data_IF_047708986320
#
_entry.id   IF_047708986320
#
_cell.length_a   1.000
_cell.length_b   1.000
_cell.length_c   1.000
_cell.angle_alpha   90.00
_cell.angle_beta   90.00
_cell.angle_gamma   90.00
#
_symmetry.space_group_name_H-M   'P 1'
#
loop_
_entity.id
_entity.type
_entity.pdbx_description
1 polymer ?
#
# COMPACT_ATOMS: atom_id res chain seq x y z
N UNK A 1 13.60 16.92 20.17
CA UNK A 1 14.28 16.46 21.78
C UNK A 1 12.14 15.49 22.28
N UNK A 2 11.90 14.33 22.25
CA UNK A 2 10.80 13.75 22.66
C UNK A 2 9.87 12.98 21.18
N UNK A 3 10.94 12.31 20.21
CA UNK A 3 9.73 11.59 20.01
C UNK A 3 10.72 10.36 19.38
N UNK A 4 11.61 10.38 19.68
CA UNK A 4 12.85 9.28 19.18
C UNK A 4 13.49 8.73 20.15
N UNK A 5 12.98 8.22 21.21
CA UNK A 5 13.86 7.09 22.77
C UNK A 5 12.54 6.42 22.99
N UNK A 6 11.07 5.60 21.98
CA UNK A 6 10.84 4.35 22.59
C UNK A 6 10.85 3.04 21.35
N UNK A 7 12.15 3.57 20.73
CA UNK A 7 13.05 2.36 20.18
C UNK A 7 14.12 1.40 20.89
N UNK A 8 14.63 1.96 21.75
CA UNK A 8 16.00 1.20 22.65
C UNK A 8 15.79 0.66 23.36
N UNK A 9 16.27 -0.80 23.41
CA UNK A 9 16.22 -2.17 24.32
C UNK A 9 15.93 -2.02 25.85
N UNK A 10 15.17 -3.19 25.59
CA UNK A 10 14.51 -3.67 27.05
C UNK A 10 13.80 -4.63 27.14
N UNK A 11 13.65 -5.83 26.47
CA UNK A 11 12.98 -6.55 26.58
C UNK A 11 13.24 -8.32 26.13
N UNK A 12 14.56 -8.08 26.59
CA UNK A 12 15.13 -9.24 26.94
C UNK A 12 15.48 -10.40 28.53
N UNK A 13 14.09 -9.91 29.24
CA UNK A 13 13.60 -10.59 30.25
C UNK A 13 12.46 -11.22 30.05
N UNK A 14 13.10 -12.94 30.03
CA UNK A 14 12.09 -14.01 30.66
C UNK A 14 10.58 -14.13 29.91
N UNK A 15 10.23 -13.60 28.78
CA UNK A 15 8.75 -13.78 28.48
C UNK A 15 8.92 -15.48 27.79
N UNK A 16 7.67 -16.10 28.73
CA UNK A 16 7.40 -17.63 28.40
C UNK A 16 6.40 -17.43 27.18
N UNK A 17 5.63 -16.09 26.64
CA UNK A 17 4.88 -16.12 25.99
C UNK A 17 5.72 -16.53 24.51
N UNK A 18 5.30 -17.83 23.64
CA UNK A 18 5.82 -18.07 22.23
C UNK A 18 5.29 -16.75 21.52
N UNK A 19 3.86 -16.10 20.98
CA UNK A 19 3.84 -14.90 20.71
C UNK A 19 4.52 -14.18 20.66
N UNK A 20 5.00 -13.21 21.58
CA UNK A 20 6.06 -12.29 21.97
C UNK A 20 7.21 -12.46 21.32
N UNK A 21 7.79 -13.44 21.52
CA UNK A 21 8.94 -14.54 20.77
C UNK A 21 9.06 -13.94 19.47
N UNK A 22 7.64 -15.05 19.14
CA UNK A 22 7.42 -14.32 17.61
C UNK A 22 7.33 -13.25 16.59
N UNK A 23 6.77 -12.84 17.19
CA UNK A 23 6.36 -10.73 17.10
C UNK A 23 8.18 -10.60 17.12
N UNK A 24 8.83 -10.47 18.51
CA UNK A 24 10.11 -9.97 18.29
C UNK A 24 10.96 -10.02 17.36
N UNK A 25 11.40 -11.89 16.98
CA UNK A 25 11.85 -12.16 15.87
C UNK A 25 11.68 -11.87 14.65
N UNK A 26 10.26 -11.85 14.48
CA UNK A 26 9.79 -11.33 12.84
C UNK A 26 10.08 -9.91 12.79
N UNK A 27 9.84 -9.02 13.68
CA UNK A 27 9.77 -7.53 13.78
C UNK A 27 11.84 -7.35 13.35
N UNK A 28 12.48 -7.90 14.38
CA UNK A 28 14.03 -7.95 14.48
C UNK A 28 14.93 -8.04 12.64
N UNK A 29 13.90 -9.58 12.40
CA UNK A 29 14.32 -10.05 10.83
C UNK A 29 14.23 -9.30 9.95
N UNK A 30 12.72 -8.50 9.85
CA UNK A 30 12.37 -8.09 8.78
C UNK A 30 12.74 -6.26 8.93
N UNK A 31 12.46 -6.12 10.15
CA UNK A 31 13.53 -4.93 10.12
C UNK A 31 15.19 -4.64 10.11
N UNK A 32 15.46 -5.72 9.86
CA UNK A 32 16.95 -5.76 9.43
C UNK A 32 17.02 -6.37 7.71
N UNK A 33 15.80 -5.86 7.10
CA UNK A 33 16.42 -6.29 5.79
C UNK A 33 16.14 -4.82 4.91
N UNK A 34 15.20 -3.48 5.95
CA UNK A 34 15.00 -2.51 5.50
C UNK A 34 16.03 -1.57 4.67
N UNK A 35 15.56 -0.97 3.60
CA UNK A 35 16.80 -0.21 3.10
C UNK A 35 18.23 -1.02 2.98
N UNK A 36 18.50 -1.90 2.90
CA UNK A 36 19.48 -2.64 2.26
C UNK A 36 19.93 -2.83 0.70
N UNK A 37 18.85 -3.39 0.16
CA UNK A 37 19.11 -3.46 -1.20
C UNK A 37 18.58 -2.34 -1.90
N UNK A 38 19.27 -2.51 -3.34
CA UNK A 38 19.53 -0.95 -4.14
C UNK A 38 17.43 -1.18 -4.78
N UNK A 39 17.33 -0.36 -5.23
CA UNK A 39 16.04 -0.11 -5.57
C UNK A 39 16.24 -0.13 -7.28
N UNK A 40 15.26 -1.57 -7.84
CA UNK A 40 15.33 -1.98 -9.13
C UNK A 40 14.99 -0.68 -10.24
N UNK A 41 16.04 -0.58 -11.33
CA UNK A 41 16.60 -0.18 -11.97
C UNK A 41 15.84 -0.49 -13.21
N UNK A 42 15.41 -1.20 -13.20
CA UNK A 42 15.21 -2.61 -14.63
C UNK A 42 13.63 -3.14 -14.61
N UNK A 43 12.59 -2.71 -15.15
CA UNK A 43 10.96 -3.12 -15.15
C UNK A 43 11.15 -4.56 -15.94
N UNK A 44 12.19 -5.01 -16.80
CA UNK A 44 12.33 -6.01 -17.38
C UNK A 44 12.32 -7.31 -16.19
N UNK A 45 13.00 -6.98 -15.16
CA UNK A 45 12.79 -8.28 -14.33
C UNK A 45 11.71 -8.56 -13.71
N UNK A 46 10.71 -7.79 -13.91
CA UNK A 46 8.83 -8.36 -13.84
C UNK A 46 8.77 -8.65 -14.90
N UNK A 47 9.40 -8.84 -15.95
CA UNK A 47 8.83 -10.00 -17.31
C UNK A 47 8.90 -11.24 -16.79
N UNK A 48 7.77 -11.71 -17.31
CA UNK A 48 7.15 -13.31 -17.19
C UNK A 48 8.42 -14.12 -17.55
N UNK A 49 9.22 -15.03 -16.90
CA UNK A 49 10.49 -15.77 -17.07
C UNK A 49 10.05 -16.99 -17.88
N UNK A 50 8.57 -17.31 -18.13
CA UNK A 50 8.43 -18.40 -19.15
C UNK A 50 7.88 -17.73 -20.23
N UNK A 51 8.17 -18.22 -21.70
CA UNK A 51 7.45 -18.03 -22.51
C UNK A 51 6.22 -18.98 -22.75
N UNK A 52 4.92 -18.67 -22.98
CA UNK A 52 3.81 -19.09 -23.18
C UNK A 52 2.75 -18.31 -22.92
N UNK A 53 1.40 -18.12 -23.09
CA UNK A 53 -0.14 -17.83 -22.71
C UNK A 53 -0.75 -18.72 -21.34
N UNK A 54 -1.06 -18.41 -20.38
CA UNK A 54 -1.87 -19.13 -19.28
C UNK A 54 -3.15 -18.48 -19.95
N UNK A 55 -4.15 -19.82 -20.10
CA UNK A 55 -5.61 -19.58 -20.05
C UNK A 55 -6.33 -19.41 -19.18
N UNK A 56 -6.76 -18.21 -18.25
CA UNK A 56 -7.11 -18.36 -17.18
C UNK A 56 -8.94 -18.22 -17.40
N UNK A 57 -9.45 -18.76 -18.42
CA UNK A 57 -10.61 -18.47 -18.45
C UNK A 57 -11.12 -17.19 -19.02
N UNK A 58 -12.51 -17.29 -18.88
CA UNK A 58 -13.30 -15.71 -19.00
C UNK A 58 -14.15 -15.32 -18.09
N UNK A 59 -13.67 -13.55 -18.21
CA UNK A 59 -14.24 -12.68 -16.65
C UNK A 59 -14.94 -11.80 -17.17
N UNK A 60 -16.24 -11.87 -16.51
CA UNK A 60 -16.77 -10.43 -16.97
C UNK A 60 -16.64 -9.27 -16.56
N UNK A 61 -15.15 -8.67 -15.37
CA UNK A 61 -14.67 -7.65 -15.24
C UNK A 61 -13.09 -8.61 -14.75
N UNK A 62 -11.84 -7.79 -15.32
CA UNK A 62 -10.64 -8.18 -15.10
C UNK A 62 -10.34 -6.80 -14.61
N UNK A 63 -9.47 -6.96 -13.23
CA UNK A 63 -9.12 -5.93 -11.98
C UNK A 63 -7.52 -5.85 -12.31
N UNK A 64 -6.86 -4.52 -13.22
CA UNK A 64 -5.40 -4.95 -12.49
C UNK A 64 -5.20 -3.56 -11.55
N UNK A 65 -4.52 -4.62 -10.65
CA UNK A 65 -3.84 -4.18 -9.32
C UNK A 65 -5.26 -3.88 -8.35
N UNK A 66 -4.80 -5.14 -7.51
CA UNK A 66 -5.42 -5.37 -6.19
C UNK A 66 -5.18 -4.23 -4.98
N UNK A 67 -5.00 -2.92 -5.64
CA UNK A 67 -5.03 -1.49 -4.81
C UNK A 67 -5.82 -1.02 -3.83
N UNK A 68 -6.33 0.10 -3.26
CA UNK A 68 -6.84 0.49 -2.30
C UNK A 68 -8.54 1.14 -3.05
N UNK A 69 -8.41 1.30 -4.18
CA UNK A 69 -9.56 1.11 -5.03
C UNK A 69 -9.91 -0.14 -5.86
N UNK A 70 -8.65 -1.32 -6.29
CA UNK A 70 -8.91 -2.11 -7.60
C UNK A 70 -9.65 -3.20 -6.06
N UNK A 71 -9.25 -3.38 -5.17
CA UNK A 71 -9.83 -4.05 -3.82
C UNK A 71 -11.51 -3.79 -3.64
N UNK A 72 -12.11 -2.55 -3.56
CA UNK A 72 -13.49 -2.14 -2.95
C UNK A 72 -13.80 -2.25 -4.56
N UNK A 73 -13.91 -2.42 -5.79
CA UNK A 73 -13.98 -2.71 -7.21
C UNK A 73 -14.59 -3.77 -7.40
N UNK A 74 -13.34 -4.89 -6.92
CA UNK A 74 -13.31 -6.43 -6.79
C UNK A 74 -14.47 -6.67 -6.27
N UNK A 75 -14.24 -6.39 -4.81
CA UNK A 75 -15.50 -6.57 -3.86
C UNK A 75 -17.03 -6.62 -4.09
N UNK A 76 -17.32 -5.06 -4.57
CA UNK A 76 -18.35 -4.67 -4.86
C UNK A 76 -18.88 -5.36 -5.84
N UNK A 77 -18.18 -5.81 -7.56
CA UNK A 77 -18.72 -6.43 -7.96
C UNK A 77 -18.98 -7.91 -7.98
N UNK A 78 -18.15 -8.46 -7.23
CA UNK A 78 -18.37 -10.11 -6.81
C UNK A 78 -19.72 -10.21 -5.81
N UNK A 79 -20.24 -8.89 -5.45
CA UNK A 79 -21.43 -8.96 -4.58
C UNK A 79 -22.41 -9.67 -5.51
N UNK A 80 -22.87 -9.41 -7.04
CA UNK A 80 -23.45 -10.36 -7.67
C UNK A 80 -22.53 -11.52 -7.80
N UNK A 81 -23.32 -12.59 -7.75
CA UNK A 81 -22.60 -14.12 -7.52
C UNK A 81 -23.05 -14.41 -9.43
N UNK A 82 -23.34 -13.46 -10.20
CA UNK A 82 -23.51 -14.31 -11.57
C UNK A 82 -22.31 -13.59 -12.16
N UNK A 83 -21.71 -12.98 -11.16
CA UNK A 83 -20.19 -12.06 -12.15
C UNK A 83 -19.12 -12.98 -11.51
N UNK A 84 -18.02 -13.14 -12.80
CA UNK A 84 -17.06 -13.71 -12.87
C UNK A 84 -15.98 -12.44 -12.91
N UNK A 85 -15.49 -12.30 -11.52
CA UNK A 85 -14.06 -11.09 -11.32
C UNK A 85 -12.48 -11.84 -11.44
N UNK A 86 -12.11 -11.22 -12.13
CA UNK A 86 -10.91 -11.53 -11.98
C UNK A 86 -9.95 -10.18 -11.79
N UNK A 87 -9.06 -10.36 -10.25
CA UNK A 87 -8.09 -9.16 -9.97
C UNK A 87 -6.78 -10.20 -10.12
N UNK A 88 -5.81 -8.97 -10.79
CA UNK A 88 -4.38 -9.26 -11.26
C UNK A 88 -3.60 -8.59 -10.40
N UNK A 89 -2.17 -8.72 -9.16
CA UNK A 89 -1.55 -8.16 -8.93
C UNK A 89 -0.29 -8.62 -9.07
N UNK A 90 0.79 -7.66 -8.98
CA UNK A 90 2.04 -7.76 -9.46
C UNK A 90 3.07 -8.59 -8.02
N UNK A 91 2.15 -8.10 -6.64
CA UNK A 91 2.79 -8.63 -5.27
C UNK A 91 2.40 -9.56 -4.82
N UNK A 92 3.01 -9.70 -3.97
CA UNK A 92 2.11 -11.14 -2.35
C UNK A 92 0.97 -10.23 -1.96
N UNK A 93 0.49 -11.26 -0.86
CA UNK A 93 -0.24 -10.75 -0.05
C UNK A 93 0.81 -9.98 1.52
N UNK A 94 -0.48 -9.33 2.30
CA UNK A 94 -0.01 -9.03 3.48
C UNK A 94 0.09 -9.81 4.50
N UNK A 95 1.31 -9.83 5.22
CA UNK A 95 1.63 -10.77 6.81
C UNK A 95 1.64 -10.11 7.71
N UNK A 96 2.13 -10.86 8.94
CA UNK A 96 2.14 -10.32 10.13
C UNK A 96 2.96 -9.31 10.60
N UNK A 97 3.90 -8.87 9.45
CA UNK A 97 4.89 -7.85 9.74
C UNK A 97 4.11 -6.37 9.19
N UNK A 98 3.53 -6.88 7.85
CA UNK A 98 2.99 -5.59 7.35
C UNK A 98 1.62 -4.82 8.08
N UNK A 99 1.04 -5.83 9.01
CA UNK A 99 -0.30 -5.67 9.72
C UNK A 99 0.51 -4.81 11.20
N UNK A 100 1.29 -4.98 11.56
CA UNK A 100 1.90 -3.93 12.73
C UNK A 100 1.86 -2.16 11.80
N UNK A 101 1.40 -1.70 12.83
CA UNK A 101 1.20 -0.16 12.28
C UNK A 101 2.15 0.53 12.17
N UNK A 102 3.27 0.46 13.68
CA UNK A 102 4.57 0.87 13.84
C UNK A 102 5.53 0.80 12.81
N UNK A 103 5.16 -0.73 11.69
CA UNK A 103 6.15 -1.11 11.16
C UNK A 103 6.23 -0.10 9.78
N UNK A 104 5.54 0.82 9.80
CA UNK A 104 5.06 1.40 7.92
C UNK A 104 6.74 2.03 8.00
N UNK A 105 7.42 2.92 8.55
CA UNK A 105 9.32 3.23 8.58
C UNK A 105 10.29 2.54 7.37
N UNK A 106 9.60 1.11 7.85
CA UNK A 106 10.52 -0.43 7.41
C UNK A 106 10.30 -0.91 6.25
N UNK A 107 8.57 -0.95 5.94
CA UNK A 107 7.89 -1.30 4.58
C UNK A 107 8.03 -0.77 3.95
N UNK A 108 8.35 0.30 3.96
CA UNK A 108 8.30 1.68 2.77
C UNK A 108 10.16 1.31 2.29
N UNK A 109 10.92 0.30 2.67
CA UNK A 109 12.33 0.28 2.59
C UNK A 109 12.12 -1.15 2.08
N UNK A 110 10.93 -1.69 1.86
CA UNK A 110 11.52 -3.34 1.48
C UNK A 110 10.56 -3.75 0.32
N UNK A 111 11.52 -3.99 -0.86
CA UNK A 111 11.03 -3.90 -2.21
C UNK A 111 10.27 -4.74 -2.59
N UNK A 112 9.82 -6.19 -1.71
CA UNK A 112 8.43 -7.32 -1.53
C UNK A 112 6.95 -6.47 -1.15
N UNK A 113 7.26 -5.12 -0.96
CA UNK A 113 5.95 -4.15 -0.43
C UNK A 113 5.78 -3.01 -1.35
N UNK A 114 7.09 -2.41 -1.68
CA UNK A 114 7.03 -0.97 -2.09
C UNK A 114 7.68 -1.38 -3.35
N UNK A 115 7.06 -0.53 -4.50
CA UNK A 115 7.79 -0.24 -6.27
C UNK A 115 9.13 0.09 -6.05
N UNK A 116 9.14 1.13 -5.42
CA UNK A 116 10.54 1.51 -5.14
C UNK A 116 10.67 2.88 -6.11
N UNK A 117 9.96 3.15 -6.94
CA UNK A 117 9.92 4.35 -7.15
C UNK A 117 10.33 5.55 -6.84
N UNK A 118 11.65 6.15 -7.89
CA UNK A 118 11.85 7.70 -7.70
C UNK A 118 11.49 8.43 -8.64
N UNK A 119 11.60 9.71 -8.21
CA UNK A 119 11.36 11.17 -9.42
C UNK A 119 12.67 10.93 -10.05
N UNK A 120 12.31 11.72 -11.24
CA UNK A 120 13.54 12.45 -11.74
C UNK A 120 13.95 13.05 -11.09
N UNK A 121 15.04 13.60 -11.31
CA UNK A 121 16.20 14.79 -10.24
C UNK A 121 15.47 15.93 -10.35
N UNK A 122 15.07 16.75 -9.47
CA UNK A 122 14.45 17.85 -9.38
C UNK A 122 15.38 18.76 -8.76
N UNK A 123 15.19 20.13 -9.61
CA UNK A 123 15.64 21.17 -9.53
C UNK A 123 15.17 22.44 -8.13
N UNK A 124 14.01 21.73 -7.58
CA UNK A 124 13.39 22.88 -6.46
C UNK A 124 13.04 21.84 -5.56
N UNK A 125 13.10 20.85 -5.60
CA UNK A 125 12.10 20.12 -4.29
C UNK A 125 13.45 18.95 -4.00
N UNK A 126 13.30 18.23 -3.62
CA UNK A 126 13.93 16.82 -2.53
C UNK A 126 15.95 17.23 -2.55
N UNK A 127 16.39 18.47 -2.93
CA UNK A 127 17.60 18.48 -2.90
C UNK A 127 18.21 18.37 -1.35
N UNK A 128 18.09 18.06 -0.77
CA UNK A 128 18.61 16.92 0.47
C UNK A 128 18.70 15.36 0.27
N UNK A 129 18.13 15.64 -0.93
CA UNK A 129 17.63 13.45 -1.45
C UNK A 129 19.37 13.27 -2.39
N UNK A 130 19.62 12.04 -2.59
CA UNK A 130 20.21 11.36 -3.14
C UNK A 130 19.92 11.79 -4.51
N UNK A 131 20.85 12.73 -5.25
CA UNK A 131 20.83 12.78 -7.11
C UNK A 131 19.41 13.56 -7.19
N UNK A 132 19.39 14.82 -6.19
CA UNK A 132 17.68 15.40 -6.15
C UNK A 132 16.65 14.68 -5.91
N UNK A 133 16.55 13.15 -6.49
CA UNK A 133 15.40 12.22 -6.52
C UNK A 133 14.83 12.04 -5.35
N UNK A 134 13.25 12.51 -5.19
CA UNK A 134 11.95 12.38 -4.16
C UNK A 134 11.54 10.75 -4.36
N UNK A 135 11.82 10.14 -2.96
CA UNK A 135 11.09 8.50 -2.80
C UNK A 135 9.37 9.03 -3.05
N UNK A 136 9.22 8.00 -3.98
CA UNK A 136 7.91 7.91 -4.82
C UNK A 136 6.94 6.98 -4.39
N UNK A 137 6.80 6.02 -2.84
CA UNK A 137 6.67 4.83 -1.90
C UNK A 137 5.25 4.84 -2.74
N UNK A 138 4.79 3.66 -3.20
CA UNK A 138 3.82 2.57 -4.13
C UNK A 138 3.49 1.18 -2.92
N UNK A 139 2.58 0.85 -2.45
CA UNK A 139 2.23 -0.38 -2.18
C UNK A 139 2.45 -1.08 -3.39
N UNK A 140 3.12 -2.36 -3.05
CA UNK A 140 2.89 -3.16 -4.12
C UNK A 140 2.89 -5.18 -3.68
N UNK A 141 1.38 -5.31 -3.93
CA UNK A 141 0.65 -6.51 -3.43
C UNK A 141 -0.39 -5.45 -3.04
N UNK A 142 -1.60 -7.09 -3.07
CA UNK A 142 -2.79 -7.06 -1.99
C UNK A 142 -2.64 -6.07 -1.43
N UNK A 143 -3.95 -4.70 -1.59
CA UNK A 143 -3.75 -3.59 -0.59
C UNK A 143 -3.00 -2.40 -1.06
N UNK A 144 -2.42 -2.97 -1.92
CA UNK A 144 -1.21 -1.82 -2.52
C UNK A 144 -1.13 -1.00 -1.89
N UNK A 145 -1.36 0.61 -2.00
CA UNK A 145 -0.38 1.85 -0.77
C UNK A 145 -1.15 1.33 0.69
N UNK A 146 -2.61 1.16 0.37
CA UNK A 146 -3.23 0.94 1.94
C UNK A 146 -2.37 0.14 3.09
N UNK A 147 -1.82 -1.09 2.31
CA UNK A 147 -1.03 -1.97 3.07
C UNK A 147 0.18 -0.66 3.73
N UNK A 148 0.52 0.25 3.46
CA UNK A 148 2.21 1.20 3.76
C UNK A 148 1.78 2.74 3.51
N UNK A 149 1.04 3.01 4.24
CA UNK A 149 0.44 4.54 4.38
C UNK A 149 0.55 4.69 5.73
N UNK A 150 0.30 5.65 6.10
CA UNK A 150 0.02 6.02 7.45
C UNK A 150 -0.95 5.73 8.49
N UNK A 151 -2.26 5.21 7.46
CA UNK A 151 -3.12 4.73 8.29
C UNK A 151 -4.41 5.71 8.69
N UNK A 152 -3.78 7.48 8.38
CA UNK A 152 -4.87 8.43 8.88
C UNK A 152 -6.28 8.65 7.79
N UNK A 153 -7.31 8.12 8.25
CA UNK A 153 -8.20 8.51 7.74
C UNK A 153 -9.32 9.98 7.74
N UNK A 154 -9.14 10.30 6.31
CA UNK A 154 -9.53 11.86 6.53
C UNK A 154 -10.24 11.84 5.20
N UNK A 155 -11.56 12.25 5.02
CA UNK A 155 -12.41 12.64 3.69
C UNK A 155 -11.89 13.50 3.13
N UNK A 156 -10.88 14.36 3.30
CA UNK A 156 -10.79 15.58 2.45
C UNK A 156 -11.42 16.98 2.74
N UNK A 157 -11.26 17.95 2.00
CA UNK A 157 -12.25 18.68 2.50
C UNK A 157 -13.66 19.19 1.38
N UNK A 158 -14.49 19.72 1.52
CA UNK A 158 -15.90 19.97 0.78
C UNK A 158 -15.51 20.56 -0.26
N UNK A 159 -15.03 21.59 -0.09
CA UNK A 159 -14.34 22.31 -1.75
C UNK A 159 -13.95 21.59 -2.47
N UNK A 160 -12.87 20.34 -1.98
CA UNK A 160 -11.94 20.03 -3.32
C UNK A 160 -13.70 19.04 -4.09
N UNK A 161 -14.20 18.28 -3.34
CA UNK A 161 -15.52 17.29 -4.08
C UNK A 161 -15.85 18.49 -5.02
N UNK A 162 -16.41 19.75 -4.22
CA UNK A 162 -17.64 20.83 -4.93
C UNK A 162 -17.11 21.52 -6.51
N UNK A 163 -15.39 21.50 -6.33
CA UNK A 163 -14.87 21.78 -7.11
C UNK A 163 -14.59 21.04 -8.43
N UNK A 164 -14.46 19.50 -7.81
CA UNK A 164 -14.61 18.53 -8.76
C UNK A 164 -16.21 18.35 -9.66
N UNK A 165 -16.82 18.94 -8.93
CA UNK A 165 -18.50 18.83 -9.64
C UNK A 165 -18.04 20.46 -10.56
N UNK A 166 -17.88 21.41 -10.50
CA UNK A 166 -17.75 22.57 -11.12
C UNK A 166 -16.74 22.15 -12.34
N UNK A 167 -15.90 21.54 -12.25
CA UNK A 167 -14.89 21.20 -13.31
C UNK A 167 -15.66 20.19 -14.11
N UNK A 168 -17.03 19.82 -13.79
CA UNK A 168 -17.53 18.77 -15.25
C UNK A 168 -18.00 17.63 -14.61
N UNK A 169 -17.55 17.56 -13.68
CA UNK A 169 -17.46 15.74 -13.06
C UNK A 169 -19.10 15.56 -11.74
N UNK A 170 -20.29 15.30 -12.97
CA UNK A 170 -21.58 15.15 -12.22
C UNK A 170 -21.16 14.25 -11.60
N UNK A 171 -22.28 13.93 -10.40
CA UNK A 171 -22.22 13.32 -9.23
C UNK A 171 -20.46 13.05 -8.26
N UNK A 172 -19.74 13.96 -8.42
CA UNK A 172 -18.87 14.14 -7.67
C UNK A 172 -18.88 15.36 -6.36
N UNK A 173 -19.67 16.18 -6.25
CA UNK A 173 -19.81 17.21 -5.15
C UNK A 173 -19.67 16.15 -4.14
N UNK A 174 -19.34 17.53 -2.87
CA UNK A 174 -19.30 16.61 -1.42
C UNK A 174 -20.72 16.01 -1.29
N UNK A 175 -21.85 16.63 -1.26
CA UNK A 175 -23.22 15.83 -1.19
C UNK A 175 -23.42 14.30 -1.88
N UNK A 176 -22.46 14.17 -2.95
CA UNK A 176 -23.33 13.38 -3.29
C UNK A 176 -22.29 12.02 -3.04
N UNK A 177 -20.81 12.70 -2.63
CA UNK A 177 -19.69 11.17 -2.47
C UNK A 177 -20.08 11.19 -1.17
N UNK A 178 -20.96 11.77 -0.11
CA UNK A 178 -20.62 11.46 1.17
C UNK A 178 -21.29 10.36 1.75
N UNK A 179 -22.22 9.38 0.91
CA UNK A 179 -22.94 8.45 1.15
C UNK A 179 -21.52 7.22 1.14
N UNK A 180 -20.80 7.51 0.03
CA UNK A 180 -19.83 6.54 0.02
C UNK A 180 -18.82 6.87 1.02
N UNK A 181 -17.95 7.66 1.62
CA UNK A 181 -17.64 7.78 2.50
C UNK A 181 -17.97 6.96 3.80
N UNK A 182 -19.26 7.27 4.29
CA UNK A 182 -20.05 7.02 5.06
C UNK A 182 -20.41 5.31 4.71
N UNK A 183 -20.23 4.40 3.70
CA UNK A 183 -20.10 3.30 3.46
C UNK A 183 -18.82 2.35 3.62
N UNK A 184 -17.77 3.78 3.85
CA UNK A 184 -16.44 2.74 3.83
C UNK A 184 -16.14 2.74 4.71
N UNK A 185 -16.48 3.05 6.26
CA UNK A 185 -16.10 3.73 7.39
C UNK A 185 -16.87 2.57 8.32
N UNK A 186 -16.50 1.88 9.27
CA UNK A 186 -17.11 1.48 10.49
C UNK A 186 -16.55 2.02 11.55
N UNK A 187 -17.09 3.54 12.14
CA UNK A 187 -17.21 3.87 13.48
C UNK A 187 -18.02 3.65 14.44
N UNK A 188 -18.09 3.38 15.74
CA UNK A 188 -19.21 3.31 16.41
C UNK A 188 -19.33 4.40 17.15
#
# INVERSE_FOLDING_TARGET
>A
VLLSCLFALGAEQDDKNETIRYYAKLIREETSKAYKKPWPQDSYKYAPKEKGTINYGTFDHIIVGAGSAGAVIASRLSEDASRNVLVLDAGGYSNNFSDIPGMLPYLTGLEEYNWGYLSVPQNTSCLGMKNNQCTMTRGKGIGGSSMINGLLYVRGNRVDYDNWYREGNDGWSYRDVLPYFKKSEYFP
#
